data_IF_473288467299
#
_entry.id   IF_473288467299
#
_cell.length_a   1.000
_cell.length_b   1.000
_cell.length_c   1.000
_cell.angle_alpha   90.00
_cell.angle_beta   90.00
_cell.angle_gamma   90.00
#
_symmetry.space_group_name_H-M   'P 1'
#
loop_
_entity.id
_entity.type
_entity.pdbx_description
1 polymer ?
#
# COMPACT_ATOMS: atom_id res chain seq x y z
N UNK A 1 -1.93 13.95 -11.31
CA UNK A 1 -2.54 12.64 -10.75
C UNK A 1 -3.52 12.72 -10.14
N UNK A 2 -4.95 12.16 -10.74
CA UNK A 2 -5.82 11.88 -9.56
C UNK A 2 -6.33 10.77 -9.33
N UNK A 3 -5.88 10.58 -8.07
CA UNK A 3 -6.49 9.10 -7.01
C UNK A 3 -8.13 9.14 -6.60
N UNK A 4 -8.41 8.27 -6.94
CA UNK A 4 -10.00 7.74 -6.74
C UNK A 4 -10.25 6.55 -5.84
N UNK A 5 -9.10 5.79 -5.40
CA UNK A 5 -9.18 4.50 -4.71
C UNK A 5 -7.45 4.32 -4.09
N UNK A 6 -7.78 3.66 -2.92
CA UNK A 6 -6.46 2.79 -2.60
C UNK A 6 -6.61 1.66 -2.06
N UNK A 7 -5.34 1.07 -3.18
CA UNK A 7 -4.96 -0.41 -2.85
C UNK A 7 -4.02 -0.55 -2.37
N UNK A 8 -4.62 -1.54 -0.81
CA UNK A 8 -3.48 -2.47 -0.24
C UNK A 8 -2.54 -3.21 -0.49
N UNK A 9 -1.50 -3.49 -0.51
CA UNK A 9 -0.57 -4.64 -0.82
C UNK A 9 0.38 -4.61 0.42
N UNK A 10 1.30 -6.83 0.16
CA UNK A 10 2.37 -6.54 1.48
C UNK A 10 3.44 -7.25 0.35
N UNK A 11 4.42 -6.82 1.22
CA UNK A 11 5.42 -7.44 0.68
C UNK A 11 6.00 -9.08 0.32
N UNK A 12 4.86 -9.32 0.99
CA UNK A 12 4.87 -10.88 1.27
C UNK A 12 6.48 -11.82 1.73
N UNK A 13 6.76 -10.84 3.09
CA UNK A 13 7.85 -11.85 3.12
C UNK A 13 7.57 -11.51 4.79
N UNK A 14 8.09 -11.92 5.76
CA UNK A 14 8.63 -12.32 6.94
C UNK A 14 9.67 -11.68 7.27
N UNK A 15 10.92 -12.29 6.13
CA UNK A 15 12.28 -12.12 6.42
C UNK A 15 12.77 -10.38 6.70
N UNK A 16 13.12 -10.50 8.40
CA UNK A 16 13.36 -8.94 8.89
C UNK A 16 14.52 -7.76 7.58
N UNK A 17 15.23 -8.73 7.56
CA UNK A 17 16.30 -8.48 5.92
C UNK A 17 16.01 -7.81 4.70
N UNK A 18 14.11 -8.03 4.31
CA UNK A 18 12.97 -7.24 3.38
C UNK A 18 12.35 -6.40 4.18
N UNK A 19 12.69 -6.59 5.38
CA UNK A 19 11.52 -5.12 5.72
C UNK A 19 12.30 -3.70 5.68
N UNK A 20 12.61 -3.50 4.54
CA UNK A 20 13.46 -1.94 3.96
C UNK A 20 12.60 -1.55 2.46
N UNK A 21 12.57 -0.34 2.16
CA UNK A 21 11.55 0.44 1.43
C UNK A 21 12.48 -0.46 -0.35
N UNK A 22 13.85 -0.01 0.16
CA UNK A 22 15.10 0.06 -0.60
C UNK A 22 15.05 -1.08 -1.15
N UNK A 23 14.86 -2.28 -0.27
CA UNK A 23 15.11 -3.59 -0.73
C UNK A 23 13.67 -4.20 -1.66
N UNK A 24 13.01 -3.45 -1.38
CA UNK A 24 11.43 -3.72 -2.83
C UNK A 24 11.97 -2.64 -3.80
N UNK A 25 12.19 -1.57 -3.57
CA UNK A 25 12.69 -1.03 -4.85
C UNK A 25 13.68 -1.74 -5.79
N UNK A 26 14.60 -2.65 -4.79
CA UNK A 26 15.77 -3.14 -6.25
C UNK A 26 14.89 -4.21 -6.30
N UNK A 27 13.90 -5.05 -5.69
CA UNK A 27 13.44 -6.05 -6.57
C UNK A 27 13.01 -5.73 -7.57
N UNK A 28 12.06 -4.15 -7.51
CA UNK A 28 11.11 -3.31 -9.05
C UNK A 28 12.11 -3.25 -9.78
N UNK A 29 12.86 -2.89 -9.40
CA UNK A 29 14.15 -2.50 -10.48
C UNK A 29 14.76 -3.83 -11.34
N UNK A 30 14.97 -4.80 -10.59
CA UNK A 30 15.73 -5.97 -11.00
C UNK A 30 14.48 -6.32 -11.88
N UNK A 31 12.91 -6.21 -12.04
CA UNK A 31 11.83 -6.76 -13.12
C UNK A 31 11.65 -5.75 -14.15
N UNK A 32 12.80 -4.62 -14.49
CA UNK A 32 12.75 -3.56 -15.64
C UNK A 32 12.24 -2.32 -14.74
N UNK A 33 11.56 -1.95 -13.93
CA UNK A 33 10.71 -1.09 -13.88
C UNK A 33 11.60 -0.15 -13.66
N UNK A 34 11.35 1.48 -13.45
CA UNK A 34 12.19 2.80 -13.41
C UNK A 34 12.38 3.05 -11.74
N UNK A 35 11.35 2.45 -11.38
CA UNK A 35 11.34 2.76 -10.06
C UNK A 35 10.29 1.36 -8.78
N UNK A 36 10.33 1.84 -7.91
CA UNK A 36 9.07 0.87 -7.16
C UNK A 36 7.79 1.44 -7.20
N UNK A 37 7.05 0.47 -7.19
CA UNK A 37 5.71 0.07 -7.88
C UNK A 37 4.65 1.20 -6.72
N UNK A 38 5.03 1.02 -5.62
CA UNK A 38 4.08 1.32 -4.45
C UNK A 38 4.19 3.01 -4.35
N UNK A 39 3.41 3.86 -3.94
CA UNK A 39 3.83 5.02 -3.50
C UNK A 39 4.02 5.27 -2.23
N UNK A 40 3.50 4.20 -1.50
CA UNK A 40 3.93 4.65 0.48
C UNK A 40 4.47 2.77 0.57
N UNK A 41 5.10 2.79 1.36
CA UNK A 41 5.64 1.39 2.62
C UNK A 41 5.85 1.72 3.46
N UNK A 42 5.15 0.96 4.53
CA UNK A 42 5.17 0.75 6.06
C UNK A 42 6.17 -0.28 6.33
N UNK A 43 7.01 0.11 7.25
CA UNK A 43 7.62 -1.08 8.02
C UNK A 43 7.23 -1.64 9.19
N UNK A 44 7.63 -3.13 9.62
CA UNK A 44 6.72 -3.56 10.80
C UNK A 44 7.03 -2.79 11.75
N UNK A 45 7.48 -1.77 12.56
CA UNK A 45 7.54 -0.44 13.21
C UNK A 45 6.25 0.58 13.05
N UNK A 46 5.62 0.37 11.96
CA UNK A 46 5.04 1.43 11.27
C UNK A 46 5.27 2.85 10.91
N UNK A 47 6.62 2.54 10.74
CA UNK A 47 7.13 4.14 10.16
C UNK A 47 6.70 3.69 8.60
N UNK A 48 6.25 5.15 8.44
CA UNK A 48 5.70 5.45 6.57
C UNK A 48 7.04 5.85 5.76
N UNK A 49 7.28 4.85 4.90
CA UNK A 49 8.21 5.79 3.65
C UNK A 49 7.88 5.89 2.70
N UNK A 50 8.23 7.18 1.73
CA UNK A 50 7.74 7.25 0.61
C UNK A 50 8.17 6.53 -0.70
N UNK A 51 7.96 5.73 -1.77
CA UNK A 51 8.34 5.36 -2.56
C UNK A 51 8.26 6.12 -4.01
N UNK A 52 7.48 5.23 -4.74
CA UNK A 52 7.22 6.41 -5.98
C UNK A 52 6.52 7.55 -5.68
N UNK A 53 6.65 8.50 -6.45
CA UNK A 53 5.92 10.29 -6.31
C UNK A 53 4.61 9.71 -6.36
N UNK A 54 4.08 10.49 -5.83
CA UNK A 54 2.56 10.49 -5.71
C UNK A 54 1.90 10.99 -6.82
N UNK A 55 3.13 12.15 -8.20
CA UNK A 55 2.38 13.10 -8.81
C UNK A 55 2.80 11.63 -10.30
N UNK A 56 3.20 10.55 -10.30
CA UNK A 56 3.28 9.60 -10.53
C UNK A 56 2.49 8.15 -10.72
N UNK A 57 2.02 7.89 -11.56
CA UNK A 57 1.21 6.46 -11.72
C UNK A 57 2.21 5.44 -11.46
N UNK A 58 1.40 4.53 -10.54
CA UNK A 58 1.83 3.23 -9.36
C UNK A 58 2.22 2.29 -10.36
N UNK A 59 2.81 1.08 -10.42
CA UNK A 59 3.07 0.30 -10.63
C UNK A 59 2.90 -1.17 -9.92
N UNK A 60 1.50 -1.35 -9.05
CA UNK A 60 1.20 -1.84 -8.25
C UNK A 60 0.14 -2.90 -8.18
N UNK A 61 -1.13 -2.52 -9.07
CA UNK A 61 -1.88 -3.39 -9.35
C UNK A 61 -2.65 -3.32 -10.54
N UNK A 62 -2.04 -4.19 -11.72
CA UNK A 62 -2.43 -4.28 -13.22
C UNK A 62 -3.88 -4.10 -13.57
N UNK A 63 -4.07 -3.23 -14.43
CA UNK A 63 -5.09 -2.51 -15.21
C UNK A 63 -5.81 -1.24 -13.92
N UNK A 64 -5.21 -1.31 -12.62
CA UNK A 64 -5.69 -0.36 -11.43
C UNK A 64 -5.29 1.00 -11.36
N UNK A 65 -3.68 0.73 -11.91
CA UNK A 65 -2.67 1.73 -11.62
C UNK A 65 -2.55 3.25 -11.82
N UNK A 66 -4.12 3.56 -12.53
CA UNK A 66 -4.08 4.94 -13.28
C UNK A 66 -4.96 6.09 -12.28
N UNK A 67 -5.56 5.41 -11.48
CA UNK A 67 -6.06 6.03 -10.64
C UNK A 67 -6.11 5.83 -9.13
N UNK A 68 -5.14 4.85 -8.90
CA UNK A 68 -4.95 4.31 -7.20
C UNK A 68 -3.82 4.65 -6.34
N UNK A 69 -3.45 5.07 -5.40
CA UNK A 69 -2.63 5.03 -4.78
C UNK A 69 -2.46 3.68 -4.01
N UNK A 70 -0.83 3.18 -4.08
CA UNK A 70 -0.67 1.98 -3.64
C UNK A 70 0.28 2.08 -2.53
N UNK A 71 -0.30 1.37 -1.47
CA UNK A 71 0.31 0.64 0.11
C UNK A 71 0.53 -0.10 -0.13
N UNK A 72 1.88 -0.41 0.74
CA UNK A 72 2.44 -1.71 0.89
C UNK A 72 3.21 -1.59 2.18
N UNK A 73 2.33 -2.47 2.59
CA UNK A 73 3.29 -2.94 4.47
C UNK A 73 4.26 -4.16 4.37
N UNK A 74 5.07 -4.11 5.29
CA UNK A 74 5.94 -5.27 5.17
C UNK A 74 5.61 -6.20 6.40
N UNK A 75 5.46 -7.77 5.42
CA UNK A 75 5.06 -8.98 5.83
C UNK A 75 4.43 -9.68 5.09
N UNK A 76 4.07 -10.93 5.69
CA UNK A 76 3.07 -11.99 4.76
C UNK A 76 2.14 -12.56 5.51
N UNK A 77 2.15 -12.10 6.73
CA UNK A 77 0.88 -12.70 7.46
C UNK A 77 0.00 -12.09 8.17
N UNK A 78 0.14 -10.80 7.88
CA UNK A 78 -0.88 -9.56 8.43
C UNK A 78 -0.24 -8.43 8.64
N UNK A 79 -1.47 -7.72 8.54
CA UNK A 79 -0.06 -6.26 9.61
C UNK A 79 -0.39 -6.28 11.08
N UNK A 80 0.31 -5.70 12.18
CA UNK A 80 0.18 -5.67 13.09
C UNK A 80 -0.17 -4.25 13.59
N UNK A 81 -0.59 -3.76 14.88
CA UNK A 81 -1.42 -2.69 15.02
C UNK A 81 -0.77 -1.55 14.32
N UNK A 82 0.73 -1.22 14.81
CA UNK A 82 1.09 -0.52 14.18
C UNK A 82 0.61 0.28 12.53
N UNK A 83 0.99 -0.67 12.50
CA UNK A 83 0.65 -0.60 10.93
C UNK A 83 -0.76 -0.51 10.19
N UNK A 84 -1.65 -0.77 10.51
CA UNK A 84 -3.05 -0.84 10.45
C UNK A 84 -3.08 0.68 10.87
N UNK A 85 -2.35 0.92 11.98
CA UNK A 85 -2.40 2.53 12.41
C UNK A 85 -1.92 3.33 11.07
N UNK A 86 -0.42 3.38 10.78
CA UNK A 86 0.23 4.01 9.99
C UNK A 86 -0.66 3.91 8.74
N UNK A 87 -1.47 2.86 8.05
CA UNK A 87 -2.39 2.62 6.95
C UNK A 87 -3.28 3.69 6.96
N UNK A 88 -3.97 3.97 8.52
CA UNK A 88 -5.41 4.73 8.50
C UNK A 88 -5.01 6.02 8.52
N UNK A 89 -3.45 6.49 9.21
CA UNK A 89 -3.39 8.00 8.33
C UNK A 89 -2.56 8.05 7.06
N UNK A 90 -2.40 7.46 6.17
CA UNK A 90 -2.12 7.52 4.88
C UNK A 90 -4.01 8.07 4.18
N UNK A 91 -4.18 6.78 4.78
CA UNK A 91 -5.96 7.12 4.15
C UNK A 91 -6.14 8.47 4.27
N UNK A 92 -6.27 8.59 5.37
CA UNK A 92 -6.88 9.94 5.81
C UNK A 92 -6.36 10.74 5.12
N UNK A 93 -5.17 11.05 5.43
CA UNK A 93 -4.29 11.94 4.47
C UNK A 93 -4.55 12.40 3.24
N UNK A 94 -5.00 10.89 2.18
CA UNK A 94 -5.47 10.89 1.39
C UNK A 94 -6.70 11.35 1.35
N UNK A 95 -7.48 11.20 1.38
CA UNK A 95 -9.10 11.82 1.73
C UNK A 95 -8.66 13.22 2.18
N UNK A 96 -8.05 13.82 3.48
CA UNK A 96 -8.02 15.27 3.38
C UNK A 96 -7.25 15.69 2.14
N UNK A 97 -6.42 15.73 1.35
CA UNK A 97 -5.39 16.08 0.75
C UNK A 97 -5.35 15.83 -1.24
N UNK A 98 -6.04 14.81 -1.23
CA UNK A 98 -6.23 13.88 -2.41
C UNK A 98 -7.86 14.02 -2.88
N UNK A 99 -8.67 14.24 -1.86
CA UNK A 99 -10.16 13.75 -2.17
C UNK A 99 -10.35 12.59 -2.54
N UNK A 100 -9.33 11.30 -1.73
CA UNK A 100 -9.71 9.69 -1.96
C UNK A 100 -10.32 9.59 -0.45
N UNK A 101 -12.41 9.10 -1.60
CA UNK A 101 -13.55 8.81 -0.76
C UNK A 101 -12.50 7.54 0.59
N UNK A 102 -13.10 7.64 1.84
CA UNK A 102 -12.96 7.01 2.49
C UNK A 102 -12.82 5.46 2.68
N UNK A 103 -14.29 5.10 1.86
CA UNK A 103 -14.80 4.06 1.27
C UNK A 103 -14.22 3.25 0.00
N UNK A 104 -13.21 3.91 -0.18
CA UNK A 104 -12.58 3.07 -1.88
C UNK A 104 -11.38 3.01 -0.99
N UNK A 105 -11.51 1.66 -0.40
CA UNK A 105 -9.79 1.04 0.10
C UNK A 105 -9.95 -0.27 0.36
N UNK A 106 -9.17 -1.00 -0.80
CA UNK A 106 -9.21 -2.15 -1.42
C UNK A 106 -8.16 -3.04 -1.02
N UNK A 107 -8.11 -4.55 -0.95
CA UNK A 107 -6.96 -5.11 -1.16
C UNK A 107 -6.63 -5.49 -2.34
N UNK A 108 -5.37 -6.33 -3.11
CA UNK A 108 -5.41 -6.49 -4.32
C UNK A 108 -6.09 -7.30 -4.60
N UNK A 109 -6.52 -8.32 -3.77
CA UNK A 109 -7.03 -9.33 -4.17
C UNK A 109 -8.69 -9.05 -4.54
N UNK A 110 -8.93 -7.87 -4.30
CA UNK A 110 -10.58 -7.81 -4.97
C UNK A 110 -10.25 -7.31 -6.34
N UNK A 111 -9.60 -7.11 -7.04
CA UNK A 111 -9.20 -7.01 -8.80
C UNK A 111 -8.52 -8.22 -9.38
N UNK A 112 -7.89 -8.69 -8.21
CA UNK A 112 -6.79 -10.16 -9.25
C UNK A 112 -7.38 -11.45 -7.96
N UNK A 113 -8.02 -12.17 -8.61
CA UNK A 113 -8.56 -13.20 -7.94
C UNK A 113 -7.60 -14.21 -7.81
N UNK A 114 -6.29 -14.00 -8.37
CA UNK A 114 -5.09 -15.07 -7.83
C UNK A 114 -4.51 -14.44 -6.72
N UNK A 115 -4.75 -13.48 -6.56
CA UNK A 115 -4.08 -12.83 -5.43
C UNK A 115 -4.22 -12.83 -3.91
N UNK A 116 -3.50 -13.23 -2.78
CA UNK A 116 -4.16 -12.84 -1.82
C UNK A 116 -3.64 -11.65 -0.76
N UNK A 117 -3.00 -10.81 -1.34
CA UNK A 117 -2.26 -9.69 -0.86
C UNK A 117 -3.36 -8.93 -0.90
N UNK A 118 -3.88 -8.15 0.36
CA UNK A 118 -2.24 -8.06 1.44
C UNK A 118 -2.65 -9.24 2.57
N UNK A 119 -3.37 -9.70 2.26
CA UNK A 119 -3.13 -11.15 3.38
C UNK A 119 -3.96 -10.78 4.30
N UNK A 120 -5.20 -10.15 4.69
CA UNK A 120 -5.92 -9.89 5.72
C UNK A 120 -7.03 -9.49 5.34
N UNK A 121 -7.93 -9.78 5.89
CA UNK A 121 -9.56 -8.91 5.01
C UNK A 121 -9.92 -7.63 5.17
N UNK A 122 -9.63 -6.67 4.22
CA UNK A 122 -9.13 -5.17 4.16
C UNK A 122 -10.42 -4.46 4.86
N UNK A 123 -11.70 -5.63 4.48
CA UNK A 123 -13.31 -5.42 4.27
C UNK A 123 -13.77 -5.12 6.08
N UNK A 124 -13.15 -6.01 6.93
CA UNK A 124 -13.14 -5.77 8.17
C UNK A 124 -12.85 -4.59 9.30
N UNK A 125 -11.97 -3.85 8.26
CA UNK A 125 -11.41 -2.95 8.95
C UNK A 125 -12.22 -1.58 8.50
N UNK A 126 -12.37 -0.36 9.58
CA UNK A 126 -13.52 0.46 9.28
C UNK A 126 -11.99 2.16 9.45
N UNK A 127 -12.02 1.58 8.31
CA UNK A 127 -11.12 2.76 7.82
C UNK A 127 -11.66 4.55 7.72
N UNK A 128 -13.02 4.79 8.16
CA UNK A 128 -13.39 5.66 8.46
C UNK A 128 -13.03 6.48 9.91
N UNK A 129 -12.99 5.39 10.62
CA UNK A 129 -12.33 5.66 11.92
C UNK A 129 -10.80 6.08 11.51
N UNK A 130 -10.74 7.28 12.61
CA UNK A 130 -8.93 7.27 12.54
C UNK A 130 -8.30 6.71 13.35
N UNK A 131 -6.95 7.29 13.01
CA UNK A 131 -5.56 6.63 14.22
C UNK A 131 -5.19 7.19 14.96
N UNK A 132 -6.23 7.85 15.67
CA UNK A 132 -6.41 8.73 16.94
C UNK A 132 -7.20 8.37 18.01
#
# INVERSE_FOLDING_TARGET
MKFNKIILHCSDSDIPAHDNVQVIRSWHLQRGWNDIGYHYYINYFGDIFPGRNISRQGAHCKNHNKDSLGICYGGASGPNVKQLLAMKRIIHAGHILLDIPLNEVYGHYHFNSGKTCPNFDVDKINWRRGAY
#
